data_IF_606467582854
#
_entry.id   IF_606467582854
#
_cell.length_a   1.000
_cell.length_b   1.000
_cell.length_c   1.000
_cell.angle_alpha   90.00
_cell.angle_beta   90.00
_cell.angle_gamma   90.00
#
_symmetry.space_group_name_H-M   'P 1'
#
loop_
_entity.id
_entity.type
_entity.pdbx_description
1 polymer ?
#
# COMPACT_ATOMS: atom_id res chain seq x y z
N UNK A 1 8.16 18.57 -12.66
CA UNK A 1 7.18 18.02 -13.10
C UNK A 1 5.86 17.97 -11.86
N UNK A 2 4.57 18.45 -12.76
CA UNK A 2 3.65 18.26 -12.50
C UNK A 2 2.80 16.94 -12.42
N UNK A 3 3.00 16.14 -11.66
CA UNK A 3 1.90 14.87 -11.34
C UNK A 3 0.53 14.88 -11.49
N UNK A 4 -0.11 14.95 -12.93
CA UNK A 4 -1.20 14.73 -13.17
C UNK A 4 -2.07 13.72 -12.66
N UNK A 5 -2.71 13.07 -11.41
CA UNK A 5 -3.36 12.24 -11.74
C UNK A 5 -4.34 11.80 -12.65
N UNK A 6 -4.31 10.51 -12.89
CA UNK A 6 -5.49 10.19 -13.59
C UNK A 6 -6.76 9.45 -12.77
N UNK A 7 -7.83 10.25 -12.32
CA UNK A 7 -8.46 9.99 -11.15
C UNK A 7 -9.24 8.42 -11.69
N UNK A 8 -9.49 8.27 -12.95
CA UNK A 8 -9.86 7.14 -13.13
C UNK A 8 -9.17 5.92 -13.16
N UNK A 9 -7.61 6.26 -13.14
CA UNK A 9 -6.72 4.77 -13.07
C UNK A 9 -6.58 4.46 -11.50
N UNK A 10 -6.37 5.06 -10.24
CA UNK A 10 -6.42 4.71 -8.71
C UNK A 10 -7.75 4.75 -8.48
N UNK A 11 -8.78 5.12 -9.23
CA UNK A 11 -10.74 4.16 -8.50
C UNK A 11 -10.41 2.85 -9.07
N UNK A 12 -10.42 2.73 -10.08
CA UNK A 12 -10.37 1.15 -11.39
C UNK A 12 -8.98 0.28 -10.38
N UNK A 13 -7.80 0.56 -9.55
CA UNK A 13 -6.99 -0.29 -9.29
C UNK A 13 -7.78 -0.47 -7.72
N UNK A 14 -7.90 0.56 -6.88
CA UNK A 14 -8.67 0.36 -5.61
C UNK A 14 -10.51 -0.52 -5.60
N UNK A 15 -10.35 -0.70 -7.04
CA UNK A 15 -12.02 -1.10 -6.99
C UNK A 15 -11.93 -2.61 -7.13
N UNK A 16 -10.35 -3.24 -7.84
CA UNK A 16 -10.07 -4.63 -8.27
C UNK A 16 -9.52 -5.17 -6.54
N UNK A 17 -9.18 -3.73 -5.70
CA UNK A 17 -8.43 -4.15 -4.42
C UNK A 17 -9.83 -4.41 -3.54
N UNK A 18 -11.25 -3.99 -3.95
CA UNK A 18 -12.20 -3.67 -2.66
C UNK A 18 -11.66 -2.61 -1.48
N UNK A 19 -11.17 -1.55 -2.30
CA UNK A 19 -11.27 -0.55 -1.40
C UNK A 19 -12.20 0.91 -2.14
N UNK A 20 -12.98 1.71 -0.93
CA UNK A 20 -13.92 3.06 -1.68
C UNK A 20 -12.83 4.07 -1.56
N UNK A 21 -12.62 4.80 -2.99
CA UNK A 21 -12.10 5.83 -3.22
C UNK A 21 -12.58 6.55 -2.19
N UNK A 22 -13.33 7.24 -1.61
CA UNK A 22 -13.32 7.84 -0.35
C UNK A 22 -12.65 7.47 0.97
N UNK A 23 -12.51 5.93 0.91
CA UNK A 23 -11.84 5.65 2.48
C UNK A 23 -10.17 6.10 2.35
N UNK A 24 -9.79 5.39 1.34
CA UNK A 24 -8.51 5.97 0.49
C UNK A 24 -8.14 7.44 0.41
N UNK A 25 -9.46 8.21 0.06
CA UNK A 25 -9.12 9.48 0.25
C UNK A 25 -8.73 10.16 1.26
N UNK A 26 -9.60 9.77 2.65
CA UNK A 26 -9.20 9.91 3.63
C UNK A 26 -8.23 9.17 4.48
N UNK A 27 -8.00 8.19 4.17
CA UNK A 27 -5.99 7.80 5.04
C UNK A 27 -5.18 8.58 4.21
N UNK A 28 -4.98 9.16 3.18
CA UNK A 28 -4.22 9.52 2.33
C UNK A 28 -3.92 11.38 2.77
N UNK A 29 -5.39 12.18 3.28
CA UNK A 29 -5.59 13.00 3.91
C UNK A 29 -4.75 12.90 5.58
N UNK A 30 -5.58 12.26 6.16
CA UNK A 30 -5.10 11.77 7.69
C UNK A 30 -3.80 11.26 8.10
N UNK A 31 -4.01 10.12 7.30
CA UNK A 31 -2.60 9.58 7.88
C UNK A 31 -1.72 9.33 6.34
N UNK A 32 -1.12 10.81 5.98
CA UNK A 32 -0.31 10.91 4.85
C UNK A 32 0.81 9.73 4.11
N UNK A 33 1.56 9.54 5.63
CA UNK A 33 2.79 8.35 5.06
C UNK A 33 2.94 7.38 4.16
N UNK A 34 2.78 6.51 4.29
CA UNK A 34 2.21 4.98 3.18
C UNK A 34 1.08 5.23 2.24
N UNK A 35 -0.12 6.02 2.93
CA UNK A 35 -0.86 6.44 1.73
C UNK A 35 -0.77 7.26 0.71
N UNK A 36 0.21 8.41 1.12
CA UNK A 36 0.16 8.99 0.38
C UNK A 36 1.21 8.56 -0.88
N UNK A 37 2.81 7.71 0.08
CA UNK A 37 3.46 7.11 -1.04
C UNK A 37 2.58 5.82 -1.79
N UNK A 38 1.76 4.88 -2.18
CA UNK A 38 0.81 4.36 -2.40
C UNK A 38 -0.16 5.21 -3.72
N UNK A 39 -0.35 6.40 -3.18
CA UNK A 39 -0.96 7.31 -4.05
C UNK A 39 -0.05 7.40 -5.20
N UNK A 40 1.03 7.78 -5.16
CA UNK A 40 2.70 8.11 -5.93
C UNK A 40 2.39 6.98 -6.59
N UNK A 41 2.48 6.00 -6.02
CA UNK A 41 3.10 4.38 -6.86
C UNK A 41 2.05 4.33 -7.69
N UNK A 42 1.04 4.75 -7.86
CA UNK A 42 -0.33 4.47 -8.46
C UNK A 42 0.24 4.74 -9.56
N UNK A 43 0.38 6.21 -9.62
CA UNK A 43 0.01 7.12 -10.53
C UNK A 43 1.34 6.97 -11.46
N UNK A 44 2.55 6.77 -10.78
CA UNK A 44 4.00 6.42 -11.29
C UNK A 44 3.61 5.01 -12.57
N UNK A 45 2.87 4.24 -11.78
CA UNK A 45 3.05 2.79 -12.17
C UNK A 45 1.87 3.04 -13.61
N UNK A 46 1.11 3.96 -13.32
CA UNK A 46 0.14 4.46 -14.70
C UNK A 46 0.93 5.00 -15.89
N UNK A 47 1.87 6.00 -15.73
CA UNK A 47 3.13 6.55 -16.52
C UNK A 47 3.92 6.04 -17.23
N UNK A 48 3.93 4.87 -16.50
CA UNK A 48 4.67 3.36 -16.96
C UNK A 48 4.23 2.82 -17.89
N UNK A 49 2.67 2.86 -17.93
CA UNK A 49 1.89 1.91 -18.51
C UNK A 49 1.83 0.61 -18.39
N UNK A 50 1.57 0.54 -16.90
CA UNK A 50 1.27 -1.09 -15.90
C UNK A 50 -0.27 -1.09 -15.72
N UNK A 51 -1.00 -1.67 -16.21
CA UNK A 51 -2.05 -2.19 -16.40
C UNK A 51 -2.74 -1.97 -15.42
N UNK A 52 -4.20 -1.88 -14.97
CA UNK A 52 -4.84 -1.52 -13.60
C UNK A 52 -4.97 -3.26 -12.97
N UNK A 53 -4.70 -4.41 -13.39
CA UNK A 53 -4.75 -5.15 -13.15
C UNK A 53 -3.25 -5.40 -12.40
N UNK A 54 -2.30 -5.40 -12.97
CA UNK A 54 -0.80 -5.85 -12.64
C UNK A 54 -0.56 -4.89 -11.36
N UNK A 55 -0.91 -3.32 -11.64
CA UNK A 55 -1.14 -2.95 -10.12
C UNK A 55 -1.57 -3.60 -9.07
N UNK A 56 -2.82 -3.36 -9.09
CA UNK A 56 -3.64 -4.70 -8.44
C UNK A 56 -2.83 -5.89 -7.40
N UNK A 57 -2.52 -6.36 -8.32
CA UNK A 57 -2.03 -7.60 -8.11
C UNK A 57 -0.53 -7.56 -7.74
N UNK A 58 0.15 -6.60 -7.53
CA UNK A 58 1.42 -6.10 -7.05
C UNK A 58 0.79 -5.74 -5.62
N UNK A 59 -0.40 -4.65 -5.95
CA UNK A 59 -0.37 -4.10 -4.41
C UNK A 59 -0.55 -5.52 -3.57
N UNK A 60 -1.66 -6.57 -3.86
CA UNK A 60 -2.54 -7.18 -3.07
C UNK A 60 -1.14 -8.55 -2.61
N UNK A 61 -0.05 -8.71 -3.25
CA UNK A 61 0.98 -9.46 -3.40
C UNK A 61 1.94 -8.71 -1.97
N UNK A 62 1.80 -7.39 -1.93
CA UNK A 62 2.55 -6.86 -1.25
C UNK A 62 2.24 -7.05 0.20
N UNK A 63 3.27 -7.06 1.26
CA UNK A 63 3.40 -6.82 2.77
C UNK A 63 2.68 -5.39 3.33
N UNK A 64 1.96 -4.64 2.00
CA UNK A 64 1.36 -3.81 2.48
C UNK A 64 -0.39 -4.13 3.52
N UNK A 65 -0.45 -3.86 4.35
CA UNK A 65 -2.12 -4.37 5.49
C UNK A 65 -3.25 -3.04 4.52
N UNK A 66 -3.29 -3.57 3.36
CA UNK A 66 -4.49 -2.61 2.77
C UNK A 66 -5.71 -2.54 3.50
N UNK A 67 -6.42 -3.83 4.16
CA UNK A 67 -7.26 -3.82 4.73
C UNK A 67 -7.64 -2.64 6.00
N UNK A 68 -6.87 -2.26 6.40
CA UNK A 68 -6.61 -1.11 7.37
C UNK A 68 -7.00 0.13 6.52
N UNK A 69 -7.29 0.54 5.36
CA UNK A 69 -8.35 1.26 4.15
C UNK A 69 -8.87 1.28 4.83
N UNK A 70 -9.89 -0.09 5.14
CA UNK A 70 -11.25 -0.11 4.80
C UNK A 70 -11.78 0.26 6.12
N UNK A 71 -11.47 0.16 7.28
CA UNK A 71 -11.22 0.93 8.42
C UNK A 71 -11.19 2.25 8.31
N UNK A 72 -10.63 2.66 7.81
CA UNK A 72 -10.09 4.45 7.81
C UNK A 72 -8.58 4.24 8.83
N UNK A 73 -7.56 3.45 9.11
CA UNK A 73 -6.94 3.20 10.12
C UNK A 73 -5.62 3.90 8.89
N UNK A 74 -4.17 4.47 9.72
CA UNK A 74 -2.89 3.98 8.73
C UNK A 74 -2.59 2.84 8.40
N UNK A 75 -2.34 2.85 7.10
CA UNK A 75 -1.36 2.14 6.37
C UNK A 75 -0.34 1.06 6.97
N UNK A 76 0.01 -0.07 7.07
CA UNK A 76 0.92 -0.38 7.67
C UNK A 76 1.07 -1.38 7.02
N UNK A 77 3.07 -2.32 7.18
CA UNK A 77 2.89 -3.69 6.94
C UNK A 77 2.36 -4.45 7.56
N UNK A 78 1.79 -5.73 7.01
CA UNK A 78 1.21 -6.94 7.19
C UNK A 78 2.56 -7.49 8.42
N UNK A 79 1.96 -7.64 9.71
CA UNK A 79 3.23 -8.60 10.68
C UNK A 79 3.67 -9.64 10.58
N UNK A 80 4.80 -9.32 9.43
CA UNK A 80 5.55 -10.74 9.43
C UNK A 80 6.02 -11.11 10.71
N UNK A 81 5.30 -12.55 10.97
CA UNK A 81 5.74 -13.31 11.90
C UNK A 81 7.12 -13.51 11.86
N UNK A 82 8.30 -12.53 11.90
CA UNK A 82 9.84 -12.42 12.09
C UNK A 82 9.47 -13.41 13.56
N UNK A 83 9.78 -14.36 13.59
CA UNK A 83 10.28 -15.27 14.34
C UNK A 83 11.89 -15.13 14.89
N UNK A 84 12.27 -13.79 15.42
CA UNK A 84 13.43 -13.20 15.86
C UNK A 84 13.88 -14.59 17.06
N UNK A 85 14.38 -15.56 16.24
CA UNK A 85 15.00 -16.08 17.59
C UNK A 85 16.03 -15.54 18.07
N UNK A 86 15.92 -14.84 18.99
CA UNK A 86 16.69 -14.10 19.88
C UNK A 86 18.77 -14.82 20.16
N UNK A 87 19.54 -14.76 19.42
CA UNK A 87 20.93 -15.46 19.23
C UNK A 87 21.29 -15.43 20.57
N UNK A 88 21.42 -16.84 21.63
CA UNK A 88 21.78 -16.80 22.89
C UNK A 88 23.34 -16.89 22.73
N UNK A 89 24.20 -16.42 22.93
CA UNK A 89 25.70 -16.55 22.28
C UNK A 89 26.29 -18.06 23.69
N UNK A 90 27.00 -18.88 23.03
CA UNK A 90 27.46 -19.78 23.81
C UNK A 90 28.33 -19.14 25.41
N UNK A 91 28.13 -19.17 26.08
CA UNK A 91 28.61 -18.91 27.46
C UNK A 91 29.91 -19.88 27.22
N UNK A 92 31.21 -19.43 27.42
CA UNK A 92 32.37 -20.12 27.41
C UNK A 92 32.33 -20.34 28.99
N UNK A 93 32.41 -22.01 29.30
CA UNK A 93 32.62 -22.64 30.14
C UNK A 93 33.80 -22.79 30.69
#
# INVERSE_FOLDING_TARGET
MKITPNPNFEQHVLRLLSIKQSKFNQCVQEHRGYALLLRHWIIEAYQKGTSVHEVATMISNSHLSIDKIREGKPLSFKDCNMSIQRYIPPTLT
#
